data_IF_289570317173
#
_entry.id   IF_289570317173
#
_cell.length_a   1.000
_cell.length_b   1.000
_cell.length_c   1.000
_cell.angle_alpha   90.00
_cell.angle_beta   90.00
_cell.angle_gamma   90.00
#
_symmetry.space_group_name_H-M   'P 1'
#
loop_
_entity.id
_entity.type
_entity.pdbx_description
1 polymer ?
#
# COMPACT_ATOMS: atom_id res chain seq x y z
N UNK A 1 5.81 14.97 -4.56
CA UNK A 1 5.35 14.03 -3.18
C UNK A 1 4.24 13.36 -3.76
N UNK A 2 3.81 11.82 -3.98
CA UNK A 2 2.80 11.36 -4.11
C UNK A 2 1.59 11.67 -3.28
N UNK A 3 0.78 11.61 -3.68
CA UNK A 3 -0.97 11.49 -2.34
C UNK A 3 -1.25 10.61 -2.21
N UNK A 4 -1.26 9.78 -1.04
CA UNK A 4 -1.76 8.66 -0.67
C UNK A 4 -3.15 8.16 -0.77
N UNK A 5 -4.06 9.85 -0.83
CA UNK A 5 -5.62 9.24 -0.96
C UNK A 5 -5.66 8.12 -2.16
N UNK A 6 -6.71 7.33 -1.79
CA UNK A 6 -7.03 5.81 -2.77
C UNK A 6 -5.94 4.51 -2.47
N UNK A 7 -4.89 5.32 -1.74
CA UNK A 7 -4.06 4.22 -1.55
C UNK A 7 -4.59 2.93 -0.77
N UNK A 8 -4.96 1.66 -0.84
CA UNK A 8 -5.32 0.27 0.04
C UNK A 8 -3.43 0.10 0.87
N UNK A 9 -3.14 0.56 2.18
CA UNK A 9 -2.36 -0.20 2.44
C UNK A 9 -2.72 -1.84 3.20
N UNK A 10 -1.45 -2.84 2.38
CA UNK A 10 -1.96 -4.41 2.87
C UNK A 10 -1.31 -4.92 4.26
N UNK A 11 -0.93 -3.69 5.10
CA UNK A 11 -0.46 -4.11 6.66
C UNK A 11 0.68 -3.40 6.96
N UNK A 12 0.92 -3.41 8.10
CA UNK A 12 2.14 -2.49 8.47
C UNK A 12 3.30 -2.37 7.95
N UNK A 13 3.76 -1.36 7.95
CA UNK A 13 5.29 -1.39 6.97
C UNK A 13 6.46 -2.01 7.34
N UNK A 14 7.20 -2.50 6.76
CA UNK A 14 8.53 -2.98 7.41
C UNK A 14 10.05 -1.51 7.25
N UNK A 15 9.53 -1.58 8.95
CA UNK A 15 11.42 0.15 8.82
C UNK A 15 12.16 -1.03 8.73
N UNK A 16 13.54 -0.50 7.79
CA UNK A 16 14.36 -1.25 7.63
C UNK A 16 15.77 0.23 7.27
N UNK A 17 16.59 0.36 8.01
CA UNK A 17 17.26 1.43 7.62
C UNK A 17 17.01 2.94 7.23
N UNK A 18 15.96 3.49 8.14
CA UNK A 18 15.52 4.91 8.12
C UNK A 18 14.90 5.14 6.96
N UNK A 19 13.67 3.87 6.32
CA UNK A 19 13.20 3.74 5.28
C UNK A 19 11.86 2.95 5.58
N UNK A 20 10.95 3.19 5.11
CA UNK A 20 9.23 2.12 5.34
C UNK A 20 9.38 2.01 4.18
N UNK A 21 9.15 0.22 3.79
CA UNK A 21 8.60 -0.34 2.91
C UNK A 21 7.45 -0.83 3.08
N UNK A 22 6.53 -0.14 2.03
CA UNK A 22 4.69 -0.63 2.30
C UNK A 22 4.38 -1.07 1.27
N UNK A 23 3.40 -2.29 1.27
CA UNK A 23 2.69 -2.58 0.27
C UNK A 23 1.73 -1.91 0.05
N UNK A 24 0.53 -1.56 -0.81
CA UNK A 24 0.04 -0.47 -1.02
C UNK A 24 -0.91 -1.30 -2.90
N UNK A 25 -2.21 -0.82 -2.36
CA UNK A 25 -3.19 -1.33 -3.53
C UNK A 25 -2.96 0.26 -3.83
N UNK A 26 -3.02 0.60 -5.11
CA UNK A 26 -4.18 1.86 -6.22
C UNK A 26 -4.61 1.66 -7.14
N UNK A 27 -5.79 1.90 -7.33
CA UNK A 27 -6.64 1.71 -8.44
C UNK A 27 -6.60 0.01 -9.06
N UNK A 28 -6.57 -1.03 -7.91
CA UNK A 28 -5.68 -2.53 -8.81
C UNK A 28 -4.21 -2.44 -9.58
N UNK A 29 -3.71 -1.50 -8.86
CA UNK A 29 -1.94 -1.74 -9.12
C UNK A 29 -1.01 -2.30 -7.77
N UNK A 30 -0.54 -2.73 -7.36
CA UNK A 30 -0.25 -3.32 -6.34
C UNK A 30 1.43 -2.69 -6.58
N UNK A 31 1.55 -2.05 -5.83
CA UNK A 31 2.64 -1.22 -5.35
C UNK A 31 4.02 -1.63 -4.10
N UNK A 32 4.96 -1.22 -4.52
CA UNK A 32 5.60 -1.36 -3.04
C UNK A 32 6.26 0.32 -3.21
N UNK A 33 6.19 0.82 -1.89
CA UNK A 33 6.44 2.28 -1.99
C UNK A 33 7.39 2.03 -0.88
N UNK A 34 8.27 2.58 -1.27
CA UNK A 34 9.98 2.90 -0.31
C UNK A 34 9.43 4.65 0.22
N UNK A 35 9.05 4.99 1.74
CA UNK A 35 9.40 6.25 2.62
C UNK A 35 10.33 6.70 3.30
N UNK A 36 10.98 7.91 3.23
CA UNK A 36 11.79 8.29 4.13
C UNK A 36 10.89 7.97 5.56
N UNK A 37 11.68 7.28 6.59
CA UNK A 37 11.02 6.71 7.68
C UNK A 37 10.91 8.02 8.77
N UNK A 38 11.24 9.14 8.28
CA UNK A 38 11.57 10.32 9.09
C UNK A 38 9.93 11.37 8.93
N UNK A 39 10.04 11.29 7.40
CA UNK A 39 9.56 12.32 6.83
C UNK A 39 8.01 12.09 6.29
N UNK A 40 8.46 10.93 6.00
CA UNK A 40 6.94 9.96 5.12
C UNK A 40 7.15 9.98 4.04
N UNK A 41 7.98 10.89 3.27
CA UNK A 41 7.97 11.17 1.79
C UNK A 41 8.60 10.11 0.75
N UNK A 42 8.06 9.86 0.31
CA UNK A 42 8.54 9.16 -0.99
C UNK A 42 9.86 9.03 -1.91
N UNK A 43 10.67 7.99 -1.28
CA UNK A 43 11.82 7.84 -1.93
C UNK A 43 11.31 7.49 -3.46
N UNK A 44 10.73 6.48 -3.89
CA UNK A 44 10.59 5.33 -4.57
C UNK A 44 9.25 4.92 -4.55
N UNK A 45 9.00 4.14 -6.17
CA UNK A 45 8.08 3.35 -5.75
C UNK A 45 8.31 1.97 -7.03
N UNK A 46 7.57 0.98 -7.08
CA UNK A 46 7.38 -0.09 -8.02
C UNK A 46 6.36 -0.52 -8.18
N UNK A 47 5.79 -0.38 -9.38
CA UNK A 47 4.69 -1.41 -9.28
C UNK A 47 4.91 -3.21 -9.94
N UNK A 48 4.11 -4.00 -8.60
CA UNK A 48 4.98 -5.10 -8.73
C UNK A 48 3.62 -6.14 -9.52
N UNK A 49 2.25 -5.73 -9.85
CA UNK A 49 1.16 -6.37 -10.16
C UNK A 49 -0.09 -5.67 -10.45
N UNK A 50 -0.70 -5.64 -11.84
CA UNK A 50 -2.26 -5.65 -11.94
C UNK A 50 -3.48 -6.60 -11.54
N UNK A 51 -4.04 -6.37 -10.58
CA UNK A 51 -5.20 -6.99 -10.31
C UNK A 51 -6.73 -6.98 -11.33
N UNK A 52 -6.77 -8.00 -11.70
CA UNK A 52 -8.27 -8.03 -12.31
C UNK A 52 -9.58 -7.22 -11.72
N UNK A 53 -9.24 -7.40 -10.25
CA UNK A 53 -10.26 -6.80 -9.35
C UNK A 53 -9.86 -5.86 -8.43
N UNK A 54 -10.20 -5.04 -7.85
CA UNK A 54 -9.71 -4.05 -6.68
C UNK A 54 -9.72 -4.41 -5.45
N UNK A 55 -8.87 -4.67 -4.64
CA UNK A 55 -8.83 -4.94 -2.76
C UNK A 55 -10.08 -3.99 -2.42
N UNK A 56 -10.46 -2.73 -2.91
CA UNK A 56 -11.54 -1.55 -2.23
C UNK A 56 -12.70 -2.49 -2.21
N UNK A 57 -13.17 -3.78 -3.67
CA UNK A 57 -13.79 -4.59 -3.57
C UNK A 57 -14.20 -5.71 -2.82
N UNK A 58 -13.19 -6.32 -2.12
CA UNK A 58 -12.80 -7.96 -1.43
C UNK A 58 -13.01 -7.38 0.02
N UNK A 59 -14.76 -7.52 -0.18
CA UNK A 59 -15.49 -7.46 1.02
C UNK A 59 -15.40 -8.29 2.00
N UNK A 60 -14.28 -9.30 2.11
CA UNK A 60 -13.96 -10.78 2.49
C UNK A 60 -13.43 -10.79 4.20
N UNK A 61 -13.02 -9.36 4.03
CA UNK A 61 -12.62 -8.50 5.41
C UNK A 61 -13.51 -8.40 6.73
N UNK A 62 -14.79 -8.25 6.54
CA UNK A 62 -16.28 -8.18 6.75
C UNK A 62 -16.33 -9.34 7.72
N UNK A 63 -15.75 -9.70 9.10
CA UNK A 63 -16.48 -10.58 9.62
C UNK A 63 -17.19 -10.27 10.59
N UNK A 64 -18.25 -10.09 9.76
CA UNK A 64 -19.83 -9.64 10.37
C UNK A 64 -20.55 -10.62 9.45
N UNK A 65 -21.04 -11.50 10.12
CA UNK A 65 -22.10 -12.01 11.06
C UNK A 65 -21.67 -13.50 10.76
N UNK A 66 -21.45 -14.15 12.50
CA UNK A 66 -21.84 -15.25 13.05
C UNK A 66 -23.40 -15.15 13.34
#
# INVERSE_FOLDING_TARGET
PINFSGHYFLGAPLPLDGKLYCLAEEGREFRLLVLDAATGQTIWTQSLYRSDNPIARDYTTDRRTL
#
